data_IF_008706889851
#
_entry.id   IF_008706889851
#
_cell.length_a   1.000
_cell.length_b   1.000
_cell.length_c   1.000
_cell.angle_alpha   90.00
_cell.angle_beta   90.00
_cell.angle_gamma   90.00
#
_symmetry.space_group_name_H-M   'P 1'
#
loop_
_entity.id
_entity.type
_entity.pdbx_description
1 polymer ?
#
# COMPACT_ATOMS: atom_id res chain seq x y z
N UNK A 1 42.72 -58.81 47.35
CA UNK A 1 43.35 -57.83 46.74
C UNK A 1 43.17 -57.38 45.16
N UNK A 2 42.02 -56.79 44.69
CA UNK A 2 41.26 -57.09 43.58
C UNK A 2 41.56 -55.24 42.99
N UNK A 3 42.22 -54.91 42.15
CA UNK A 3 42.79 -53.62 41.60
C UNK A 3 42.19 -53.82 40.12
N UNK A 4 41.46 -52.95 40.40
CA UNK A 4 40.28 -52.08 38.65
C UNK A 4 41.45 -51.31 38.04
N UNK A 5 41.77 -51.56 37.08
CA UNK A 5 42.54 -50.44 36.65
C UNK A 5 41.27 -49.34 35.74
N UNK A 6 41.22 -48.45 36.20
CA UNK A 6 40.24 -47.58 35.28
C UNK A 6 41.29 -46.67 34.12
N UNK A 7 40.92 -46.85 32.93
CA UNK A 7 41.44 -45.92 31.55
C UNK A 7 40.74 -44.38 31.98
N UNK A 8 41.14 -43.91 32.60
CA UNK A 8 40.36 -42.43 32.04
C UNK A 8 40.92 -41.86 31.13
N UNK A 9 39.57 -41.66 29.83
CA UNK A 9 40.18 -40.85 28.62
C UNK A 9 39.59 -39.64 28.45
N UNK A 10 40.72 -39.00 28.83
CA UNK A 10 40.58 -37.23 28.74
C UNK A 10 39.88 -37.26 27.50
N UNK A 11 38.36 -36.66 27.18
CA UNK A 11 38.28 -36.36 25.63
C UNK A 11 38.84 -34.62 26.13
N UNK A 12 39.29 -33.82 25.50
CA UNK A 12 39.52 -32.81 24.78
C UNK A 12 38.46 -32.40 24.24
N UNK A 13 37.51 -31.77 24.97
CA UNK A 13 36.27 -30.99 23.78
C UNK A 13 36.57 -29.43 23.86
N UNK A 14 37.69 -29.48 22.41
CA UNK A 14 38.10 -28.00 21.88
C UNK A 14 36.72 -27.24 21.71
N UNK A 15 35.87 -26.46 22.67
CA UNK A 15 35.01 -25.58 22.01
C UNK A 15 35.44 -24.62 20.80
N UNK A 16 35.51 -24.85 19.52
CA UNK A 16 35.53 -24.42 18.81
C UNK A 16 34.47 -23.15 18.24
N UNK A 17 34.71 -22.33 19.31
CA UNK A 17 33.44 -21.40 18.91
C UNK A 17 33.88 -20.74 17.41
N UNK A 18 33.41 -21.25 16.91
CA UNK A 18 33.12 -20.53 15.10
C UNK A 18 32.66 -18.73 16.00
N UNK A 19 32.77 -18.06 15.61
CA UNK A 19 32.54 -17.00 15.48
C UNK A 19 31.50 -16.62 14.43
N UNK A 20 30.55 -16.77 14.45
CA UNK A 20 29.42 -16.39 13.50
C UNK A 20 30.05 -15.40 12.80
N UNK A 21 30.65 -15.10 11.80
CA UNK A 21 30.91 -14.27 10.52
C UNK A 21 29.48 -13.83 9.99
N UNK A 22 29.19 -12.77 10.87
CA UNK A 22 27.49 -12.16 10.35
C UNK A 22 28.51 -11.10 9.38
N UNK A 23 27.60 -10.87 8.23
CA UNK A 23 27.89 -10.26 6.98
C UNK A 23 26.83 -9.22 7.18
N UNK A 24 27.58 -7.77 7.73
CA UNK A 24 26.84 -6.78 8.13
C UNK A 24 26.71 -5.94 6.71
N UNK A 25 25.80 -5.63 5.71
CA UNK A 25 25.83 -4.51 4.49
C UNK A 25 24.65 -3.59 5.00
N UNK A 26 24.79 -2.07 4.64
CA UNK A 26 23.98 -1.20 4.51
C UNK A 26 22.80 -0.66 3.32
N UNK A 27 21.94 -0.06 3.75
CA UNK A 27 20.79 0.19 2.60
C UNK A 27 20.58 2.16 3.03
N UNK A 28 20.94 2.64 2.23
CA UNK A 28 20.87 3.98 2.53
C UNK A 28 20.41 4.62 1.11
N UNK A 29 18.96 4.96 0.69
CA UNK A 29 19.02 5.27 -0.58
C UNK A 29 18.90 6.40 -0.85
N UNK A 30 19.57 6.55 -2.52
CA UNK A 30 19.96 7.32 -3.39
C UNK A 30 19.64 7.22 -4.26
N UNK A 31 19.79 8.80 -4.98
CA UNK A 31 18.99 9.23 -6.84
C UNK A 31 20.07 9.24 -7.49
N UNK A 32 21.81 9.42 -6.75
CA UNK A 32 22.84 9.30 -7.70
C UNK A 32 23.96 8.17 -6.73
N UNK A 33 24.06 7.13 -8.11
CA UNK A 33 25.10 6.21 -7.87
C UNK A 33 26.35 6.76 -7.28
N UNK A 34 27.44 6.47 -6.14
CA UNK A 34 28.03 6.80 -5.29
C UNK A 34 29.43 6.52 -6.42
N UNK A 35 30.11 7.49 -6.31
CA UNK A 35 31.25 8.20 -6.81
C UNK A 35 32.29 7.10 -6.06
N UNK A 36 32.45 5.59 -6.92
CA UNK A 36 33.31 4.47 -6.41
C UNK A 36 32.67 3.17 -6.51
N UNK A 37 31.44 3.13 -6.61
CA UNK A 37 30.52 1.94 -6.41
C UNK A 37 29.36 2.11 -4.74
N UNK A 38 29.05 1.00 -5.18
CA UNK A 38 28.04 0.28 -3.98
C UNK A 38 28.63 -0.84 -3.98
N UNK A 39 28.96 -1.23 -2.48
CA UNK A 39 29.79 -2.78 -2.25
C UNK A 39 28.88 -2.76 -0.77
N UNK A 40 28.11 -2.29 -0.29
CA UNK A 40 27.08 -2.54 1.28
C UNK A 40 27.78 -1.75 2.10
N UNK A 41 29.05 -1.57 2.14
CA UNK A 41 29.43 -1.33 3.31
C UNK A 41 29.16 -0.13 4.01
N UNK A 42 29.31 0.35 5.34
CA UNK A 42 28.96 1.46 5.68
C UNK A 42 29.48 2.97 5.17
N UNK A 43 30.67 2.56 4.29
CA UNK A 43 31.48 3.90 3.73
C UNK A 43 30.44 3.97 2.31
N UNK A 44 30.01 2.84 1.71
CA UNK A 44 29.65 2.86 0.26
C UNK A 44 28.29 1.88 0.30
N UNK A 45 26.97 2.05 0.80
CA UNK A 45 26.09 1.05 1.20
C UNK A 45 25.48 1.21 -0.23
N UNK A 46 24.65 0.17 -0.14
CA UNK A 46 23.48 0.26 -1.10
C UNK A 46 22.54 1.11 -1.26
N UNK A 47 22.07 1.81 -2.43
CA UNK A 47 21.08 2.50 -2.57
C UNK A 47 19.18 1.67 -2.65
N UNK A 48 19.32 0.48 -2.50
CA UNK A 48 18.21 0.09 -2.79
C UNK A 48 18.44 -1.57 -1.89
N UNK A 49 16.98 -2.28 -1.23
CA UNK A 49 17.22 -3.77 -0.33
C UNK A 49 17.06 -4.63 -1.56
N UNK A 50 16.99 -4.02 -2.74
CA UNK A 50 17.13 -5.09 -4.02
C UNK A 50 18.65 -5.55 -4.16
N UNK A 51 19.19 -4.09 -4.25
CA UNK A 51 20.47 -4.21 -4.19
C UNK A 51 21.17 -5.03 -3.84
N UNK A 52 21.14 -4.69 -2.36
CA UNK A 52 21.54 -5.80 -1.10
C UNK A 52 21.22 -7.04 -1.04
N UNK A 53 19.90 -7.04 -0.98
CA UNK A 53 19.68 -8.77 -1.47
C UNK A 53 20.25 -9.51 -2.25
N UNK A 54 20.36 -8.87 -4.12
CA UNK A 54 20.96 -9.98 -4.36
C UNK A 54 22.63 -10.06 -4.86
N UNK A 55 23.16 -8.89 -4.21
CA UNK A 55 24.84 -9.07 -3.62
C UNK A 55 24.52 -10.07 -2.71
N UNK A 56 24.11 -10.28 -1.76
CA UNK A 56 23.62 -11.61 -0.44
C UNK A 56 23.58 -12.63 -1.51
N UNK A 57 23.26 -12.22 -2.61
CA UNK A 57 22.73 -13.95 -3.25
C UNK A 57 24.24 -14.56 -3.58
N UNK A 58 25.09 -13.45 -4.19
CA UNK A 58 26.16 -13.98 -4.93
C UNK A 58 27.01 -14.40 -3.64
N UNK A 59 26.71 -14.41 -2.32
CA UNK A 59 27.88 -15.13 -1.54
C UNK A 59 27.08 -16.42 -1.27
N UNK A 60 28.00 -17.51 -1.36
CA UNK A 60 27.35 -19.16 -1.22
C UNK A 60 27.57 -19.44 -0.34
N UNK A 61 28.41 -18.39 0.86
CA UNK A 61 28.29 -18.85 2.38
C UNK A 61 27.29 -19.10 3.14
N UNK A 62 26.94 -20.32 3.42
CA UNK A 62 26.34 -20.05 5.15
C UNK A 62 26.01 -19.75 6.05
N UNK A 63 26.31 -17.84 6.24
CA UNK A 63 26.40 -17.45 7.49
C UNK A 63 25.09 -16.74 8.00
N UNK A 64 24.68 -15.83 8.98
CA UNK A 64 24.17 -15.11 8.94
C UNK A 64 24.15 -13.88 8.59
N UNK A 65 23.39 -13.03 8.10
CA UNK A 65 23.40 -11.79 7.01
C UNK A 65 23.05 -10.57 7.75
N UNK A 66 22.96 -9.51 8.09
CA UNK A 66 22.49 -8.36 8.58
C UNK A 66 22.31 -7.21 7.51
N UNK A 67 21.06 -7.08 7.34
CA UNK A 67 20.79 -5.93 6.68
C UNK A 67 20.14 -4.83 7.08
N UNK A 68 21.46 -3.53 7.21
CA UNK A 68 20.92 -2.20 7.68
C UNK A 68 20.56 -1.03 7.03
N UNK A 69 18.99 -0.96 6.96
CA UNK A 69 18.45 0.17 7.09
C UNK A 69 18.61 1.51 6.78
N UNK A 70 18.90 2.77 6.38
CA UNK A 70 19.00 4.06 7.14
C UNK A 70 17.12 4.37 7.27
N UNK A 71 16.66 5.02 8.77
CA UNK A 71 15.70 5.38 8.97
C UNK A 71 15.03 6.27 7.86
N UNK A 72 14.65 6.15 6.98
CA UNK A 72 13.55 6.95 5.72
C UNK A 72 12.99 5.48 5.13
N UNK A 73 12.46 6.21 3.27
CA UNK A 73 11.40 5.81 2.83
C UNK A 73 12.32 4.96 2.22
N UNK A 74 12.31 3.85 2.14
CA UNK A 74 13.38 2.88 0.88
C UNK A 74 11.64 2.69 -0.26
N UNK A 75 11.30 3.05 -1.21
CA UNK A 75 10.88 2.69 -2.15
C UNK A 75 10.79 1.55 -3.48
N UNK A 76 9.98 0.53 -2.93
CA UNK A 76 10.54 -0.42 -4.26
C UNK A 76 9.63 0.08 -5.19
N UNK A 77 10.45 -0.13 -6.30
CA UNK A 77 9.84 0.83 -7.65
C UNK A 77 9.25 -0.39 -8.41
N UNK A 78 7.78 -0.08 -9.10
CA UNK A 78 7.05 -1.14 -10.08
C UNK A 78 7.07 -2.38 -9.79
N UNK A 79 7.79 -3.23 -8.77
CA UNK A 79 8.12 -4.73 -9.00
C UNK A 79 7.67 -5.04 -7.16
N UNK A 80 7.21 -6.01 -6.84
CA UNK A 80 7.26 -6.76 -5.03
C UNK A 80 9.01 -6.86 -5.14
N UNK A 81 9.22 -6.59 -3.84
CA UNK A 81 10.39 -7.41 -3.41
C UNK A 81 10.43 -8.69 -2.51
N UNK A 82 10.86 -9.42 -3.96
CA UNK A 82 10.84 -10.55 -3.95
C UNK A 82 11.89 -11.77 -3.21
N UNK A 83 11.86 -12.19 -1.85
CA UNK A 83 13.03 -13.17 -0.96
C UNK A 83 12.17 -14.96 -1.68
N UNK A 84 13.22 -15.57 -2.01
CA UNK A 84 13.12 -17.05 -2.14
C UNK A 84 14.37 -18.22 -1.21
N UNK A 85 14.52 -19.10 -1.42
CA UNK A 85 15.54 -19.88 -0.56
C UNK A 85 17.02 -19.57 -0.58
N UNK A 86 17.39 -18.26 -1.68
CA UNK A 86 18.87 -17.73 -1.91
C UNK A 86 19.23 -16.60 -0.67
N UNK A 87 17.71 -16.04 0.27
CA UNK A 87 17.32 -15.46 1.24
C UNK A 87 17.29 -15.82 2.54
N UNK A 88 17.40 -16.76 2.57
CA UNK A 88 17.69 -17.86 4.42
C UNK A 88 18.43 -17.19 5.19
N UNK A 89 18.31 -17.31 6.66
CA UNK A 89 19.08 -16.80 7.85
C UNK A 89 19.66 -15.45 7.67
N UNK A 90 19.01 -14.38 6.95
CA UNK A 90 18.64 -12.98 6.86
C UNK A 90 17.83 -12.12 7.72
N UNK A 91 18.63 -11.18 8.37
CA UNK A 91 17.78 -10.25 9.23
C UNK A 91 17.78 -8.79 8.79
N UNK A 92 16.73 -8.38 8.45
CA UNK A 92 16.70 -6.93 7.92
C UNK A 92 16.00 -6.01 9.18
N UNK A 93 17.21 -4.59 9.07
CA UNK A 93 16.72 -3.80 10.57
C UNK A 93 17.16 -2.44 10.29
N UNK A 94 16.88 -2.05 11.57
CA UNK A 94 17.00 -0.15 11.60
C UNK A 94 18.53 -0.12 12.04
N UNK A 95 19.28 0.81 11.21
CA UNK A 95 20.72 1.14 11.38
C UNK A 95 20.41 1.63 12.87
N UNK A 96 21.79 1.57 13.33
CA UNK A 96 21.85 2.20 15.09
C UNK A 96 22.26 3.38 15.07
N UNK A 97 22.07 4.25 15.69
CA UNK A 97 22.54 5.45 16.00
C UNK A 97 23.61 5.96 15.65
N UNK A 98 24.91 5.11 16.18
CA UNK A 98 26.07 5.68 15.88
C UNK A 98 26.08 5.09 14.45
N UNK A 99 25.78 3.94 13.38
CA UNK A 99 25.97 3.85 11.84
C UNK A 99 24.76 4.92 11.29
N UNK A 100 23.87 5.82 11.83
CA UNK A 100 23.09 6.67 11.24
C UNK A 100 24.06 8.13 11.59
N UNK A 101 24.86 8.37 12.22
CA UNK A 101 25.59 9.36 12.37
C UNK A 101 26.91 9.21 11.70
N UNK A 102 27.30 8.45 11.33
CA UNK A 102 28.73 7.86 10.33
C UNK A 102 27.91 8.41 8.92
N UNK A 103 26.97 8.21 8.65
CA UNK A 103 26.23 8.03 7.22
C UNK A 103 26.20 9.57 7.54
N UNK A 104 25.16 9.71 8.04
CA UNK A 104 25.27 11.86 8.35
C UNK A 104 26.93 12.43 7.85
N UNK A 105 27.53 12.03 9.11
CA UNK A 105 28.98 12.86 8.85
C UNK A 105 29.61 12.46 7.48
N UNK A 106 29.72 11.80 7.02
CA UNK A 106 29.91 11.54 5.67
C UNK A 106 29.61 12.12 4.29
N UNK A 107 28.24 12.59 4.37
CA UNK A 107 27.26 12.53 3.91
C UNK A 107 26.11 13.48 3.65
N UNK A 108 26.21 14.50 2.92
CA UNK A 108 24.98 15.47 3.17
C UNK A 108 23.48 14.52 2.31
N UNK A 109 22.61 14.01 3.36
CA UNK A 109 21.57 13.67 3.66
C UNK A 109 20.43 14.10 2.93
N UNK A 110 19.89 14.26 1.50
CA UNK A 110 18.33 15.36 1.97
C UNK A 110 17.23 14.31 1.87
N UNK A 111 17.30 13.13 3.13
CA UNK A 111 16.47 12.19 3.37
C UNK A 111 15.10 13.04 4.38
N UNK A 112 13.92 12.30 3.57
CA UNK A 112 13.27 12.96 5.35
C UNK A 112 13.55 11.52 6.35
N UNK A 113 13.64 12.50 7.81
CA UNK A 113 13.81 11.26 8.51
C UNK A 113 12.91 10.76 9.35
N UNK A 114 13.08 9.54 9.18
CA UNK A 114 11.55 8.54 10.30
C UNK A 114 12.48 8.00 11.87
N UNK A 115 11.45 7.44 12.43
CA UNK A 115 12.10 6.81 13.75
C UNK A 115 12.61 5.38 13.50
N UNK A 116 12.35 4.96 11.93
CA UNK A 116 12.56 3.70 11.60
C UNK A 116 12.32 3.85 9.81
N UNK A 117 13.63 2.69 9.42
CA UNK A 117 12.81 2.75 7.83
C UNK A 117 11.30 2.15 7.23
N UNK A 118 11.10 2.85 6.16
CA UNK A 118 9.68 2.22 5.82
C UNK A 118 10.17 1.58 4.82
N UNK A 119 9.72 0.80 4.26
CA UNK A 119 9.72 -0.05 2.82
C UNK A 119 8.29 -0.18 2.30
N UNK A 120 8.01 1.12 1.49
CA UNK A 120 7.17 1.94 0.91
C UNK A 120 6.92 0.93 -0.71
N UNK A 121 5.56 1.20 -1.41
CA UNK A 121 4.36 0.52 -2.30
C UNK A 121 4.37 1.58 -2.99
N UNK A 122 4.55 2.97 -2.31
CA UNK A 122 4.38 4.16 -2.93
C UNK A 122 5.28 4.79 -3.88
N UNK A 123 4.93 5.87 -4.45
CA UNK A 123 5.67 6.76 -5.04
C UNK A 123 6.14 8.17 -4.19
N UNK A 124 6.96 8.96 -4.05
CA UNK A 124 6.83 10.38 -3.94
C UNK A 124 6.42 11.25 -4.81
N UNK A 125 5.79 11.80 -4.47
CA UNK A 125 5.22 13.00 -5.98
C UNK A 125 5.26 14.27 -5.57
N UNK A 126 6.35 14.63 -6.06
CA UNK A 126 7.00 15.86 -5.99
C UNK A 126 7.11 17.41 -7.09
N UNK A 127 6.85 18.20 -7.33
CA UNK A 127 6.65 18.99 -8.44
C UNK A 127 4.97 19.32 -8.85
N UNK A 128 4.32 19.49 -7.64
CA UNK A 128 3.07 19.73 -7.66
C UNK A 128 2.75 21.29 -8.02
N UNK A 129 1.41 21.95 -8.71
CA UNK A 129 1.16 22.94 -9.27
C UNK A 129 0.25 23.43 -8.59
N UNK A 130 0.36 24.58 -8.14
CA UNK A 130 -1.11 25.15 -7.05
C UNK A 130 -1.83 25.80 -8.24
N UNK A 131 -2.56 25.45 -8.45
CA UNK A 131 -4.19 26.26 -9.33
C UNK A 131 -4.96 26.79 -8.28
N UNK A 132 -5.25 28.02 -7.44
CA UNK A 132 -5.85 28.76 -7.11
C UNK A 132 -6.68 28.26 -5.61
N UNK A 133 -5.15 27.60 -5.08
CA UNK A 133 -5.45 26.52 -3.77
C UNK A 133 -5.66 25.26 -4.15
N UNK A 134 -5.80 24.71 -4.74
CA UNK A 134 -6.07 23.04 -5.42
C UNK A 134 -4.71 22.75 -5.61
N UNK A 135 -3.89 21.79 -5.52
CA UNK A 135 -2.37 21.07 -5.94
C UNK A 135 -3.14 20.19 -6.94
N UNK A 136 -2.23 20.11 -8.12
CA UNK A 136 -2.10 18.43 -8.53
C UNK A 136 -0.73 18.68 -9.73
N UNK A 137 -0.98 17.34 -10.07
CA UNK A 137 0.19 16.35 -10.86
C UNK A 137 -0.64 15.54 -11.76
N UNK A 138 0.54 15.84 -12.96
CA UNK A 138 0.46 14.39 -13.63
C UNK A 138 0.82 13.22 -12.86
N UNK A 139 0.69 12.17 -12.71
CA UNK A 139 1.16 11.14 -12.10
C UNK A 139 1.80 10.01 -13.26
N UNK A 140 3.08 9.70 -12.34
CA UNK A 140 4.14 9.34 -13.19
C UNK A 140 3.37 7.98 -14.36
N UNK A 141 2.57 7.22 -13.66
CA UNK A 141 2.16 5.92 -13.79
C UNK A 141 1.01 5.94 -14.45
N UNK A 142 0.82 5.57 -15.76
CA UNK A 142 -0.88 5.36 -16.63
C UNK A 142 -1.76 4.35 -15.03
N UNK A 143 -2.65 4.87 -13.96
CA UNK A 143 -3.24 4.22 -13.40
C UNK A 143 -4.77 3.96 -13.81
N UNK A 144 -5.65 3.01 -13.57
CA UNK A 144 -6.63 3.10 -13.60
C UNK A 144 -7.67 3.30 -12.53
N UNK A 145 -7.02 3.87 -11.32
CA UNK A 145 -7.50 4.41 -9.74
C UNK A 145 -6.46 4.24 -9.31
N UNK A 146 -6.85 5.82 -8.62
CA UNK A 146 -6.48 6.03 -7.24
C UNK A 146 -7.39 5.84 -6.18
N UNK A 147 -7.28 5.01 -4.94
CA UNK A 147 -7.59 4.73 -4.09
C UNK A 147 -7.24 5.13 -2.77
N UNK A 148 -6.11 5.51 -2.80
CA UNK A 148 -5.22 5.93 -1.10
C UNK A 148 -4.29 7.11 -1.81
N UNK A 149 -4.08 7.83 -0.74
CA UNK A 149 -3.10 9.38 -0.92
C UNK A 149 -2.67 9.33 0.71
N UNK A 150 -1.58 9.67 0.32
CA UNK A 150 -0.55 9.65 2.23
C UNK A 150 0.09 11.43 1.92
N UNK A 151 -0.38 12.14 2.87
CA UNK A 151 -0.21 13.34 3.12
C UNK A 151 0.82 13.24 4.19
N UNK A 152 2.19 13.45 4.69
CA UNK A 152 2.73 13.92 5.85
C UNK A 152 2.32 12.14 6.28
N UNK A 153 2.63 11.05 6.75
CA UNK A 153 2.42 10.03 7.20
C UNK A 153 1.17 9.61 7.12
N UNK A 154 0.02 10.84 7.31
CA UNK A 154 -1.11 10.12 7.03
C UNK A 154 -2.24 9.99 5.67
N UNK A 155 -2.88 8.76 6.00
CA UNK A 155 -3.89 8.46 5.18
C UNK A 155 -4.95 9.84 4.71
N UNK A 156 -5.04 10.62 3.77
CA UNK A 156 -5.95 11.16 3.57
C UNK A 156 -7.51 10.82 3.02
N UNK A 157 -8.39 11.54 3.24
CA UNK A 157 -10.00 11.14 2.14
C UNK A 157 -9.78 11.10 0.75
N UNK A 158 -10.60 9.88 0.24
CA UNK A 158 -11.08 9.91 -1.30
C UNK A 158 -11.79 11.31 -1.38
N UNK A 159 -12.51 12.10 -2.46
CA UNK A 159 -13.48 13.27 -2.22
C UNK A 159 -14.91 12.52 -2.70
N UNK A 160 -15.74 12.58 -1.18
CA UNK A 160 -16.85 12.10 -1.44
C UNK A 160 -17.84 13.06 -1.59
N UNK A 161 -19.21 12.64 -1.83
CA UNK A 161 -20.44 13.05 -1.55
C UNK A 161 -21.67 12.43 -0.94
N UNK A 162 -22.28 12.93 -0.37
CA UNK A 162 -22.10 14.10 0.48
C UNK A 162 -20.97 13.85 1.29
N UNK A 163 -20.14 15.10 1.75
CA UNK A 163 -18.88 15.66 2.51
C UNK A 163 -19.35 14.25 3.49
N UNK A 164 -20.17 14.97 4.57
CA UNK A 164 -20.26 14.51 5.75
C UNK A 164 -21.70 14.08 5.97
N UNK A 165 -22.82 13.65 4.79
CA UNK A 165 -24.05 12.69 5.43
C UNK A 165 -23.78 11.58 3.99
N UNK A 166 -25.08 11.16 3.90
CA UNK A 166 -25.34 10.54 2.92
C UNK A 166 -26.61 10.23 2.04
N UNK A 167 -26.40 10.24 0.98
CA UNK A 167 -27.51 10.31 0.12
C UNK A 167 -28.60 9.01 0.19
N UNK A 168 -29.73 9.44 -0.14
CA UNK A 168 -30.37 7.60 0.00
C UNK A 168 -31.37 7.58 -1.36
N UNK A 169 -31.20 6.36 -1.22
CA UNK A 169 -31.78 6.11 -2.67
C UNK A 169 -33.34 5.61 -2.47
N UNK A 170 -34.55 5.75 -3.64
CA UNK A 170 -35.87 5.93 -3.37
C UNK A 170 -36.39 4.26 -2.98
N UNK A 171 -35.99 3.06 -4.57
CA UNK A 171 -35.90 2.10 -4.89
C UNK A 171 -35.31 1.17 -5.26
N UNK A 172 -35.03 0.30 -5.43
CA UNK A 172 -34.34 -0.89 -6.54
C UNK A 172 -35.15 -0.68 -7.89
N UNK A 173 -34.64 -1.46 -8.83
CA UNK A 173 -35.06 -1.54 -10.18
C UNK A 173 -35.93 -2.86 -10.05
N UNK A 174 -37.24 -2.95 -11.58
CA UNK A 174 -37.62 -4.36 -10.94
C UNK A 174 -36.53 -5.69 -11.46
N UNK A 175 -37.02 -6.56 -10.50
CA UNK A 175 -36.09 -7.54 -10.25
C UNK A 175 -36.36 -8.50 -11.35
N UNK A 176 -37.38 -8.38 -12.14
CA UNK A 176 -37.66 -9.31 -13.69
C UNK A 176 -36.10 -8.66 -14.50
N UNK A 177 -35.84 -7.80 -14.26
CA UNK A 177 -34.31 -7.41 -15.53
C UNK A 177 -32.98 -7.89 -14.69
N UNK A 178 -32.11 -7.78 -15.53
CA UNK A 178 -30.64 -8.04 -15.04
C UNK A 178 -30.32 -6.46 -14.23
N UNK A 179 -30.33 -5.51 -14.99
CA UNK A 179 -30.54 -3.52 -14.36
C UNK A 179 -30.80 -3.94 -13.26
N UNK A 180 -31.81 -4.91 -12.27
CA UNK A 180 -32.17 -4.76 -10.80
C UNK A 180 -30.64 -5.34 -10.47
N UNK A 181 -29.58 -5.70 -10.12
CA UNK A 181 -28.44 -6.33 -9.95
C UNK A 181 -27.57 -4.92 -10.01
N UNK A 182 -27.95 -4.00 -10.94
CA UNK A 182 -27.38 -2.75 -11.40
C UNK A 182 -27.24 -0.98 -11.49
N UNK A 183 -28.63 -0.85 -10.83
CA UNK A 183 -29.08 0.28 -10.30
C UNK A 183 -30.40 0.76 -9.69
N UNK A 184 -30.49 1.46 -9.26
CA UNK A 184 -31.60 1.98 -8.41
C UNK A 184 -32.08 3.07 -8.79
N UNK A 185 -33.23 3.58 -8.46
CA UNK A 185 -33.67 4.70 -8.64
C UNK A 185 -34.01 5.77 -7.22
N UNK A 186 -32.96 6.72 -7.41
CA UNK A 186 -32.84 7.65 -6.79
C UNK A 186 -33.64 8.65 -6.02
N UNK A 187 -33.34 9.76 -5.25
CA UNK A 187 -34.37 10.64 -4.72
C UNK A 187 -34.35 11.72 -5.25
N UNK A 188 -35.46 13.17 -5.57
CA UNK A 188 -35.58 13.74 -6.11
C UNK A 188 -34.44 14.56 -5.53
N UNK A 189 -34.25 15.99 -6.81
CA UNK A 189 -32.89 16.43 -6.10
C UNK A 189 -31.53 16.36 -5.80
N UNK A 190 -31.26 15.10 -5.58
CA UNK A 190 -29.88 14.69 -5.08
C UNK A 190 -28.80 14.83 -6.51
N UNK A 191 -29.32 15.27 -7.10
CA UNK A 191 -27.57 14.75 -8.63
C UNK A 191 -28.05 16.16 -8.97
N UNK A 192 -28.62 17.25 -9.27
CA UNK A 192 -29.21 18.21 -10.04
C UNK A 192 -27.92 19.45 -10.09
N UNK A 193 -27.42 19.17 -8.92
CA UNK A 193 -25.61 20.20 -8.82
C UNK A 193 -24.44 18.99 -8.74
N UNK A 194 -24.88 17.81 -9.33
CA UNK A 194 -23.23 17.06 -9.69
C UNK A 194 -23.14 16.53 -10.96
N UNK A 195 -22.05 17.26 -11.25
CA UNK A 195 -21.72 16.38 -13.06
C UNK A 195 -20.51 15.28 -13.05
N UNK A 196 -22.02 14.20 -12.96
CA UNK A 196 -21.19 13.09 -13.34
C UNK A 196 -20.93 12.41 -14.69
N UNK A 197 -19.05 12.52 -15.18
CA UNK A 197 -19.39 11.92 -16.40
C UNK A 197 -19.01 10.17 -16.80
N UNK A 198 -19.45 9.56 -18.00
CA UNK A 198 -19.61 8.58 -17.79
C UNK A 198 -17.72 7.43 -18.30
N UNK A 199 -16.96 8.49 -18.28
CA UNK A 199 -15.32 8.38 -18.44
C UNK A 199 -14.77 8.60 -16.84
N UNK A 200 -15.66 9.03 -15.83
CA UNK A 200 -14.85 9.50 -14.79
C UNK A 200 -14.80 7.86 -13.75
N UNK A 201 -13.87 7.84 -12.89
CA UNK A 201 -13.77 6.98 -12.14
C UNK A 201 -14.46 7.07 -10.71
N UNK A 202 -16.08 7.36 -10.76
CA UNK A 202 -16.91 7.85 -9.73
C UNK A 202 -16.88 6.02 -9.02
N UNK A 203 -17.19 6.39 -8.13
CA UNK A 203 -17.98 5.01 -7.30
C UNK A 203 -19.02 5.44 -6.48
N UNK A 204 -20.60 4.59 -6.55
CA UNK A 204 -21.18 4.73 -5.47
C UNK A 204 -21.11 3.20 -4.70
N UNK A 205 -20.62 3.67 -3.49
CA UNK A 205 -20.29 2.63 -1.91
C UNK A 205 -21.66 3.06 -1.23
N UNK A 206 -22.51 1.66 -1.45
CA UNK A 206 -23.88 1.95 -1.00
C UNK A 206 -23.72 0.56 0.28
N UNK A 207 -24.35 1.27 0.97
CA UNK A 207 -24.65 0.79 2.54
C UNK A 207 -25.91 -0.86 2.52
N UNK A 208 -25.20 -1.77 3.32
CA UNK A 208 -25.79 -2.84 3.48
C UNK A 208 -26.01 -3.79 4.63
N UNK A 209 -26.88 -3.50 5.58
CA UNK A 209 -26.37 -3.81 7.19
C UNK A 209 -24.97 -3.34 7.62
N UNK A 210 -24.07 -5.09 7.60
CA UNK A 210 -23.17 -4.95 8.10
C UNK A 210 -21.51 -5.04 6.90
N UNK A 211 -22.44 -4.61 5.85
CA UNK A 211 -21.43 -4.50 4.48
C UNK A 211 -21.64 -3.14 3.58
N UNK A 212 -20.45 -2.89 3.03
CA UNK A 212 -21.11 -2.51 1.48
C UNK A 212 -20.59 -2.89 0.34
N UNK A 213 -21.42 -2.46 -0.67
CA UNK A 213 -21.12 -2.53 -2.33
C UNK A 213 -20.38 -1.35 -3.00
N UNK A 214 -19.51 -1.59 -3.79
CA UNK A 214 -18.99 -0.61 -4.49
C UNK A 214 -19.11 -0.53 -5.65
N UNK A 215 -19.60 0.27 -6.65
CA UNK A 215 -20.00 0.08 -8.17
C UNK A 215 -19.87 1.35 -8.73
N UNK A 216 -19.02 1.05 -10.13
CA UNK A 216 -18.71 2.04 -10.68
C UNK A 216 -20.09 2.86 -11.60
N UNK A 217 -19.98 3.70 -11.95
CA UNK A 217 -20.67 4.65 -12.76
C UNK A 217 -21.01 4.37 -14.04
N UNK A 218 -22.17 4.15 -14.12
CA UNK A 218 -22.22 4.41 -15.45
C UNK A 218 -22.77 4.91 -16.12
N UNK A 219 -24.23 5.29 -15.95
CA UNK A 219 -25.12 6.38 -16.71
C UNK A 219 -26.23 6.42 -15.37
N UNK A 220 -27.02 7.95 -15.29
CA UNK A 220 -27.91 8.45 -15.36
C UNK A 220 -29.04 8.49 -16.02
N UNK A 221 -30.17 8.48 -15.93
CA UNK A 221 -31.76 8.82 -16.26
C UNK A 221 -32.62 9.38 -15.87
N UNK A 222 -32.21 11.17 -15.74
CA UNK A 222 -33.11 12.30 -14.87
C UNK A 222 -34.41 11.88 -15.57
N UNK A 223 -34.90 12.01 -16.26
CA UNK A 223 -36.55 11.58 -16.39
C UNK A 223 -37.45 10.66 -15.32
N UNK A 224 -36.64 9.43 -15.58
CA UNK A 224 -37.02 8.38 -14.23
C UNK A 224 -36.34 8.36 -12.80
N UNK A 225 -35.16 9.17 -12.77
CA UNK A 225 -34.70 9.55 -11.38
C UNK A 225 -33.78 7.53 -11.29
N UNK A 226 -33.16 7.45 -12.44
CA UNK A 226 -32.47 6.15 -12.57
C UNK A 226 -31.43 6.23 -12.64
N UNK A 227 -30.23 5.48 -11.78
CA UNK A 227 -28.71 5.53 -11.89
C UNK A 227 -28.75 3.92 -12.29
N UNK A 228 -27.22 3.55 -13.14
CA UNK A 228 -26.88 2.39 -13.55
C UNK A 228 -25.61 2.41 -13.53
N UNK A 229 -24.98 1.26 -13.20
CA UNK A 229 -23.49 0.99 -12.73
C UNK A 229 -23.45 -0.13 -13.78
N UNK A 230 -21.71 -0.22 -14.18
CA UNK A 230 -21.13 -1.05 -14.96
C UNK A 230 -20.83 -2.35 -14.50
N UNK A 231 -20.68 -2.30 -13.21
CA UNK A 231 -20.76 -3.94 -12.09
C UNK A 231 -22.02 -4.47 -11.28
N UNK A 232 -22.30 -5.52 -11.72
CA UNK A 232 -24.01 -5.84 -10.64
C UNK A 232 -23.43 -5.91 -9.15
N UNK A 233 -24.57 -6.07 -8.48
CA UNK A 233 -24.38 -6.22 -6.94
C UNK A 233 -24.94 -7.92 -6.86
N UNK A 234 -23.75 -8.18 -5.61
CA UNK A 234 -24.58 -9.67 -5.61
C UNK A 234 -25.87 -10.03 -5.47
N UNK A 235 -26.81 -9.07 -4.70
CA UNK A 235 -27.73 -9.07 -4.53
C UNK A 235 -28.85 -7.78 -4.83
N UNK A 236 -30.30 -8.02 -5.77
CA UNK A 236 -31.12 -6.81 -6.16
C UNK A 236 -31.19 -5.73 -5.11
N UNK A 237 -30.73 -4.62 -5.52
CA UNK A 237 -30.08 -3.29 -4.81
C UNK A 237 -31.92 -3.26 -4.06
N UNK A 238 -32.46 -2.94 -3.07
CA UNK A 238 -33.16 -2.38 -2.64
C UNK A 238 -34.36 -3.63 -1.98
N UNK A 239 -33.90 -4.88 -1.63
CA UNK A 239 -34.26 -6.15 -1.10
C UNK A 239 -34.37 -5.94 0.43
N UNK A 240 -36.03 -5.85 0.66
CA UNK A 240 -36.56 -5.12 1.36
C UNK A 240 -36.21 -6.10 3.03
N UNK A 241 -35.63 -7.22 3.30
CA UNK A 241 -34.85 -7.76 4.20
C UNK A 241 -33.53 -6.93 4.51
N UNK A 242 -33.03 -6.21 3.57
CA UNK A 242 -31.88 -5.86 4.34
C UNK A 242 -32.36 -4.22 4.31
N UNK A 243 -33.30 -2.90 3.78
CA UNK A 243 -33.33 -1.90 3.46
C UNK A 243 -33.46 -1.09 5.03
N UNK A 244 -34.27 -1.96 5.77
CA UNK A 244 -34.25 -1.52 7.15
C UNK A 244 -33.03 -1.13 7.90
N UNK A 245 -31.82 -2.01 7.64
CA UNK A 245 -30.59 -1.91 8.62
C UNK A 245 -29.84 -0.53 7.66
N UNK A 246 -29.82 -0.88 6.45
CA UNK A 246 -28.89 -0.01 5.34
C UNK A 246 -29.29 1.25 5.68
N UNK A 247 -30.80 1.44 5.87
CA UNK A 247 -31.52 3.40 6.12
C UNK A 247 -31.47 3.77 4.04
N UNK A 248 -30.99 2.73 3.28
CA UNK A 248 -31.41 2.71 1.78
C UNK A 248 -30.02 4.33 1.09
N UNK A 249 -29.34 3.64 2.55
CA UNK A 249 -27.92 4.79 2.64
C UNK A 249 -26.79 4.42 1.27
N UNK A 250 -26.37 5.14 0.57
CA UNK A 250 -24.96 5.91 -0.21
C UNK A 250 -24.41 6.61 -0.28
N UNK A 251 -23.06 6.85 -0.39
CA UNK A 251 -22.14 8.10 -1.21
C UNK A 251 -21.57 7.41 -2.32
N UNK A 252 -20.77 8.83 -3.08
CA UNK A 252 -20.27 8.72 -4.36
C UNK A 252 -18.61 8.82 -3.49
N UNK A 253 -17.70 8.38 -3.99
CA UNK A 253 -16.09 8.67 -4.27
C UNK A 253 -15.75 9.12 -5.67
N UNK A 254 -14.51 9.25 -5.44
CA UNK A 254 -14.03 10.26 -6.21
C UNK A 254 -14.63 11.39 -7.43
N UNK A 255 -15.33 12.22 -6.66
CA UNK A 255 -16.05 13.15 -7.60
C UNK A 255 -15.16 14.53 -7.12
N UNK A 256 -14.94 15.50 -8.09
CA UNK A 256 -14.49 16.72 -8.43
C UNK A 256 -14.60 17.79 -7.23
N UNK A 257 -16.04 18.06 -6.95
CA UNK A 257 -17.17 18.57 -6.26
C UNK A 257 -16.99 18.30 -5.65
N UNK A 258 -16.69 17.38 -5.02
CA UNK A 258 -16.75 16.93 -3.45
C UNK A 258 -15.54 16.94 -2.96
N UNK A 259 -14.65 17.25 -3.63
CA UNK A 259 -13.19 17.72 -3.22
C UNK A 259 -12.88 19.29 -2.46
N UNK A 260 -13.30 19.81 -3.35
CA UNK A 260 -13.57 21.32 -3.35
C UNK A 260 -14.13 21.71 -2.28
N UNK A 261 -14.96 20.80 -1.75
CA UNK A 261 -15.95 21.17 -0.30
C UNK A 261 -15.37 20.63 1.15
N UNK A 262 -14.23 19.66 0.69
CA UNK A 262 -13.28 19.29 2.20
C UNK A 262 -11.87 19.04 1.54
N UNK A 263 -11.29 19.94 2.61
CA UNK A 263 -10.21 20.54 2.61
C UNK A 263 -9.15 19.10 3.11
N UNK A 264 -8.30 18.60 2.88
CA UNK A 264 -7.08 17.31 3.43
C UNK A 264 -8.13 16.02 2.55
N UNK A 265 -8.30 16.48 0.93
CA UNK A 265 -9.03 15.54 -0.04
C UNK A 265 -8.68 15.56 -1.21
N UNK A 266 -8.36 14.27 -1.87
CA UNK A 266 -8.35 14.35 -3.56
C UNK A 266 -9.09 13.56 -3.85
N UNK A 267 -8.85 13.93 -5.20
CA UNK A 267 -9.69 13.42 -6.55
C UNK A 267 -8.63 12.94 -7.74
N UNK A 268 -8.73 11.88 -8.62
CA UNK A 268 -8.09 11.25 -9.26
C UNK A 268 -8.95 11.50 -10.50
N UNK A 269 -8.36 12.22 -11.62
CA UNK A 269 -8.98 11.64 -13.31
C UNK A 269 -7.95 11.07 -14.14
N UNK A 270 -8.92 9.92 -13.80
CA UNK A 270 -7.95 8.86 -14.76
C UNK A 270 -7.78 9.10 -16.54
N UNK A 271 -8.70 9.87 -16.72
CA UNK A 271 -8.49 10.23 -18.29
C UNK A 271 -7.37 10.89 -18.46
N UNK A 272 -7.21 12.10 -17.62
CA UNK A 272 -5.62 12.99 -18.27
C UNK A 272 -5.19 12.40 -17.17
N UNK A 273 -5.05 11.65 -16.69
CA UNK A 273 -3.92 11.06 -15.64
C UNK A 273 -3.32 12.03 -14.33
N UNK A 274 -4.39 13.03 -13.86
CA UNK A 274 -4.39 14.19 -12.87
C UNK A 274 -4.68 13.81 -11.89
N UNK A 275 -3.71 13.59 -10.74
CA UNK A 275 -3.94 14.17 -9.06
C UNK A 275 -4.28 15.28 -8.88
N UNK A 276 -5.50 15.25 -8.05
CA UNK A 276 -5.83 17.05 -7.53
C UNK A 276 -5.96 16.61 -5.69
N UNK A 277 -5.11 17.69 -5.43
CA UNK A 277 -5.40 17.38 -3.91
C UNK A 277 -6.07 19.01 -3.40
N UNK A 278 -6.60 18.98 -2.61
CA UNK A 278 -7.23 20.11 -1.40
C UNK A 278 -6.42 20.05 -0.58
N UNK A 279 -5.59 21.02 -0.46
CA UNK A 279 -4.44 21.11 1.07
C UNK A 279 -5.49 21.91 1.68
N UNK A 280 -4.74 21.47 3.05
CA UNK A 280 -5.28 22.12 4.40
C UNK A 280 -4.46 23.57 4.29
N UNK A 281 -5.01 24.54 5.18
CA UNK A 281 -4.40 25.69 5.61
C UNK A 281 -3.19 25.89 6.03
N UNK A 282 -2.52 24.32 6.98
CA UNK A 282 -0.84 24.51 7.45
C UNK A 282 -0.43 23.26 6.17
N UNK A 283 -0.45 22.90 5.53
CA UNK A 283 0.56 22.63 4.28
C UNK A 283 0.70 23.15 3.16
N UNK A 284 2.39 23.20 3.11
CA UNK A 284 2.89 23.98 1.92
C UNK A 284 3.73 22.83 0.97
N UNK A 285 3.65 23.28 -0.46
CA UNK A 285 4.49 23.04 -1.55
C UNK A 285 5.70 22.06 -0.82
N UNK A 286 6.49 23.30 -0.35
CA UNK A 286 7.94 23.05 -0.06
C UNK A 286 8.05 21.59 0.93
N UNK A 287 7.45 21.83 1.84
CA UNK A 287 7.26 20.25 2.89
C UNK A 287 6.93 19.52 2.90
N UNK A 288 5.54 19.38 2.35
CA UNK A 288 4.46 18.57 2.49
C UNK A 288 4.83 17.32 1.75
N UNK A 289 4.93 16.56 2.12
CA UNK A 289 5.04 15.03 1.58
C UNK A 289 4.04 14.27 1.59
N UNK A 290 3.88 14.11 -0.05
CA UNK A 290 2.71 13.40 -0.54
C UNK A 290 3.63 12.07 -1.30
N UNK A 291 2.55 10.64 -0.82
CA UNK A 291 2.79 9.18 -1.23
C UNK A 291 2.23 9.00 -1.82
N UNK A 292 2.10 8.55 -3.08
CA UNK A 292 0.79 7.84 -3.91
C UNK A 292 0.97 6.45 -4.28
N UNK A 293 0.50 5.48 -3.13
CA UNK A 293 0.73 3.84 -3.29
C UNK A 293 0.76 3.08 -4.93
N UNK A 294 1.58 2.75 -4.97
CA UNK A 294 1.02 2.24 -6.98
C UNK A 294 1.78 0.35 -6.48
N UNK A 295 2.03 0.03 -5.41
CA UNK A 295 2.17 -1.33 -5.70
C UNK A 295 1.38 -2.36 -4.77
N UNK A 296 0.61 -3.16 -5.18
CA UNK A 296 -0.29 -3.71 -4.03
C UNK A 296 0.50 -4.88 -3.47
N UNK A 297 1.38 -5.92 -3.72
CA UNK A 297 2.12 -6.43 -2.71
C UNK A 297 3.70 -5.82 -2.86
N UNK A 298 4.12 -5.49 -1.69
CA UNK A 298 5.33 -4.90 -1.47
C UNK A 298 6.27 -6.13 -1.19
N UNK A 299 6.23 -6.93 -0.41
CA UNK A 299 7.27 -7.68 0.09
C UNK A 299 6.43 -9.31 0.25
N UNK A 300 7.11 -10.07 -0.77
CA UNK A 300 6.86 -11.65 -1.25
C UNK A 300 7.75 -12.44 -0.61
N UNK A 301 7.73 -13.09 0.53
CA UNK A 301 8.73 -14.08 1.05
C UNK A 301 8.37 -15.74 0.93
N UNK A 302 8.68 -16.70 -0.43
CA UNK A 302 8.30 -17.91 -0.67
C UNK A 302 9.73 -18.47 -0.87
N UNK A 303 9.50 -19.95 -0.10
CA UNK A 303 10.14 -20.76 0.41
C UNK A 303 11.47 -20.06 1.12
N UNK A 304 11.52 -19.69 2.12
CA UNK A 304 12.48 -18.80 3.13
C UNK A 304 12.54 -19.61 4.57
N UNK A 305 13.49 -19.79 4.74
CA UNK A 305 13.82 -20.42 6.20
C UNK A 305 14.36 -19.79 6.87
N UNK A 306 14.42 -19.26 8.25
CA UNK A 306 15.04 -18.11 8.86
C UNK A 306 15.09 -16.52 8.48
N UNK A 307 14.06 -15.85 8.54
CA UNK A 307 14.21 -14.55 8.19
C UNK A 307 13.94 -13.78 9.43
N UNK A 308 14.57 -12.70 9.79
CA UNK A 308 13.65 -11.65 10.72
C UNK A 308 13.46 -10.60 10.04
N UNK A 309 12.72 -9.44 10.35
CA UNK A 309 12.14 -8.06 10.48
C UNK A 309 12.48 -7.38 11.41
N UNK A 310 13.27 -6.13 11.68
CA UNK A 310 12.97 -5.93 13.37
C UNK A 310 13.29 -4.67 13.17
N UNK A 311 12.04 -3.31 13.54
CA UNK A 311 11.85 -2.23 13.52
C UNK A 311 11.72 -1.62 12.22
N UNK A 312 10.82 -1.67 11.51
CA UNK A 312 10.71 -1.90 10.07
C UNK A 312 9.19 -1.83 9.83
N UNK A 313 8.98 -0.29 8.80
CA UNK A 313 7.64 -0.34 8.68
C UNK A 313 7.35 -0.99 7.00
N UNK A 314 6.13 -1.43 6.98
CA UNK A 314 5.97 -1.84 5.74
C UNK A 314 4.42 -1.04 5.17
N UNK A 315 4.68 0.29 4.77
CA UNK A 315 3.58 1.05 3.98
C UNK A 315 3.15 1.28 2.44
N UNK A 316 2.00 1.77 2.31
CA UNK A 316 1.88 2.19 1.12
C UNK A 316 1.58 1.52 0.05
N UNK A 317 1.04 0.25 0.87
CA UNK A 317 0.10 -0.93 -0.36
C UNK A 317 -0.83 0.08 -1.23
N UNK A 318 -0.85 -0.10 -2.53
CA UNK A 318 -2.18 -0.07 -3.28
C UNK A 318 -3.06 -1.13 -3.31
N UNK A 319 -4.00 -0.71 -3.66
CA UNK A 319 -5.36 -1.27 -3.57
C UNK A 319 -6.08 -1.34 -4.90
N UNK A 320 -6.10 -1.86 -5.94
CA UNK A 320 -6.34 -1.80 -7.61
C UNK A 320 -7.38 -2.85 -7.72
N UNK A 321 -8.44 -2.54 -6.63
CA UNK A 321 -9.39 -3.19 -7.40
C UNK A 321 -10.67 -3.57 -8.99
N UNK A 322 -9.90 -2.45 -9.15
CA UNK A 322 -10.34 -1.63 -10.30
C UNK A 322 -9.85 -2.35 -11.45
N UNK A 323 -8.76 -3.50 -11.19
CA UNK A 323 -8.11 -4.35 -12.50
C UNK A 323 -8.70 -5.54 -12.05
N UNK A 324 -9.64 -5.88 -11.28
CA UNK A 324 -11.20 -6.89 -11.20
C UNK A 324 -12.06 -6.60 -12.71
N UNK A 325 -12.27 -7.44 -13.41
CA UNK A 325 -13.34 -7.56 -14.29
C UNK A 325 -14.56 -6.43 -13.32
N UNK A 326 -14.45 -5.54 -14.21
CA UNK A 326 -16.10 -5.08 -13.99
C UNK A 326 -17.34 -5.21 -14.12
N UNK A 327 -17.00 -6.90 -14.49
CA UNK A 327 -18.36 -7.22 -14.42
C UNK A 327 -18.18 -8.35 -13.41
N UNK A 328 -17.81 -8.22 -12.01
CA UNK A 328 -18.08 -8.68 -11.41
C UNK A 328 -18.02 -7.91 -9.65
N UNK A 329 -19.12 -8.84 -9.47
CA UNK A 329 -19.35 -7.97 -7.88
C UNK A 329 -18.58 -7.43 -6.68
N UNK A 330 -18.62 -6.29 -6.31
CA UNK A 330 -17.83 -5.94 -5.45
C UNK A 330 -18.60 -5.20 -3.75
N UNK A 331 -18.78 -6.91 -3.07
CA UNK A 331 -19.65 -6.24 -1.91
C UNK A 331 -18.56 -6.78 -0.99
N UNK A 332 -18.56 -6.73 0.38
CA UNK A 332 -17.92 -7.32 1.62
C UNK A 332 -17.88 -8.55 1.68
N UNK A 333 -18.98 -9.37 0.93
CA UNK A 333 -18.59 -10.58 0.88
C UNK A 333 -18.41 -11.78 -0.55
N UNK A 334 -18.33 -10.65 -1.30
CA UNK A 334 -17.45 -10.70 -2.88
C UNK A 334 -16.30 -10.42 -2.71
N UNK A 335 -15.81 -9.53 -1.62
CA UNK A 335 -13.93 -9.10 -1.79
C UNK A 335 -13.51 -10.25 -1.22
N UNK A 336 -14.08 -10.78 0.09
CA UNK A 336 -13.35 -12.36 0.15
C UNK A 336 -13.72 -13.21 -0.42
N UNK A 337 -14.22 -13.23 -1.88
CA UNK A 337 -14.42 -14.26 -2.06
C UNK A 337 -13.45 -14.44 -4.03
N UNK A 338 -13.31 -12.92 -4.07
CA UNK A 338 -12.82 -12.71 -5.42
C UNK A 338 -11.81 -12.34 -5.50
N UNK A 339 -11.38 -11.55 -4.17
CA UNK A 339 -9.89 -11.04 -3.86
C UNK A 339 -8.98 -12.27 -4.29
N UNK A 340 -7.91 -11.51 -5.65
CA UNK A 340 -6.87 -12.95 -5.63
C UNK A 340 -6.47 -12.91 -4.35
N UNK A 341 -5.98 -14.38 -3.32
CA UNK A 341 -5.12 -14.20 -2.41
C UNK A 341 -3.77 -13.51 -2.61
N UNK A 342 -3.73 -13.25 -3.28
CA UNK A 342 -2.27 -12.63 -3.49
C UNK A 342 -2.15 -10.94 -3.22
N UNK A 343 -2.90 -10.43 -3.09
CA UNK A 343 -3.34 -8.66 -2.80
C UNK A 343 -3.50 -8.75 -1.67
N UNK A 344 -2.05 -8.52 -1.16
CA UNK A 344 -1.68 -8.04 0.40
C UNK A 344 -0.59 -7.39 0.27
N UNK A 345 -0.24 -6.72 1.78
CA UNK A 345 0.67 -5.65 1.59
C UNK A 345 2.30 -6.79 1.80
N UNK A 346 1.99 -7.62 2.35
CA UNK A 346 3.15 -8.37 2.50
C UNK A 346 2.57 -10.07 2.42
N UNK A 347 2.84 -10.77 1.44
CA UNK A 347 2.70 -12.24 0.78
C UNK A 347 3.98 -13.81 1.59
N UNK A 348 3.41 -14.20 2.35
CA UNK A 348 4.28 -15.51 2.37
C UNK A 348 3.86 -16.63 2.86
N UNK A 349 4.53 -17.84 1.46
CA UNK A 349 3.92 -18.90 1.33
C UNK A 349 5.27 -20.30 1.04
N UNK A 350 5.14 -20.54 1.74
CA UNK A 350 6.12 -22.48 1.98
C UNK A 350 7.04 -22.04 2.88
N UNK A 351 7.14 -20.94 3.45
CA UNK A 351 8.16 -20.00 4.89
C UNK A 351 8.37 -20.80 5.66
N UNK A 352 9.32 -21.02 6.27
CA UNK A 352 9.58 -21.40 8.17
C UNK A 352 10.45 -20.53 9.27
N UNK A 353 10.04 -19.99 10.11
CA UNK A 353 10.58 -19.10 10.95
C UNK A 353 11.29 -17.91 10.90
N UNK A 354 10.11 -17.09 10.17
CA UNK A 354 10.03 -16.07 9.52
C UNK A 354 9.40 -15.17 10.55
N UNK A 355 10.04 -14.11 11.12
CA UNK A 355 9.93 -13.22 12.30
C UNK A 355 9.87 -11.82 12.04
N UNK A 356 8.45 -11.34 12.84
CA UNK A 356 8.54 -9.74 12.33
C UNK A 356 8.30 -9.09 13.79
N UNK A 357 9.07 -8.48 14.46
CA UNK A 357 9.27 -7.88 15.03
C UNK A 357 9.68 -6.38 15.73
N UNK A 358 8.60 -5.73 16.13
CA UNK A 358 8.53 -4.05 16.30
C UNK A 358 8.29 -3.66 15.08
N UNK A 359 7.02 -4.38 14.08
CA UNK A 359 6.86 -3.75 12.78
C UNK A 359 5.51 -3.06 13.13
N UNK A 360 5.43 -2.22 11.57
CA UNK A 360 4.31 -1.61 11.89
C UNK A 360 4.07 -2.05 10.05
N UNK A 361 2.89 -2.15 9.41
CA UNK A 361 2.31 -2.62 8.22
C UNK A 361 0.99 -2.21 8.05
#
# INVERSE_FOLDING_TARGET
MYLFTCYILLFLIINLTFASFSISIYVVPSSLPLNGGEDGTLENPFSTVEQARDYLRTIIRSSFRRVALYPTYHFVKYHTLIFDERDHLTIYTTMTRDEQNRIQSSRKTNFIELDFPIISGGIHLTNWINDKGIWNIVVPASLSAVTQLFVNGHRVARSRLPATSYFTYEKGLDNRTRLAYQGFIYRENQFDNITLSSTSTTEFIIYHSYTTSRHYFSKIFPQNRTVIFSNPCLSVIGNTSIIKQSGQRFHLENVYEGMLNEEGSFYFDSITQILYYHPRKNESLQTTIIILPILETILSIIKVHQMEWNSIGIEHSAWMISKLNKSIPIDGRAAADYLDKSIVAVYLRNSSEIKFNNMEI
#
